data_IF_966176368720
#
_entry.id   IF_966176368720
#
_cell.length_a   1.000
_cell.length_b   1.000
_cell.length_c   1.000
_cell.angle_alpha   90.00
_cell.angle_beta   90.00
_cell.angle_gamma   90.00
#
_symmetry.space_group_name_H-M   'P 1'
#
loop_
_entity.id
_entity.type
_entity.pdbx_description
1 polymer ?
#
# COMPACT_ATOMS: atom_id res chain seq x y z
N UNK A 1 54.61 -62.86 12.78
CA UNK A 1 53.85 -64.33 13.29
C UNK A 1 53.34 -64.20 14.69
N UNK A 2 51.71 -64.17 14.94
CA UNK A 2 51.37 -63.61 16.33
C UNK A 2 51.01 -65.35 16.73
N UNK A 3 50.68 -65.82 17.83
CA UNK A 3 50.22 -66.83 18.64
C UNK A 3 49.29 -67.65 18.03
N UNK A 4 48.30 -66.35 17.62
CA UNK A 4 46.54 -66.79 16.58
C UNK A 4 46.79 -67.39 15.41
N UNK A 5 47.77 -66.43 14.63
CA UNK A 5 47.98 -66.84 13.52
C UNK A 5 48.68 -68.44 13.36
N UNK A 6 49.46 -69.07 14.12
CA UNK A 6 49.87 -70.39 14.47
C UNK A 6 48.69 -71.03 14.56
N UNK A 7 47.78 -70.55 15.15
CA UNK A 7 46.73 -71.43 15.87
C UNK A 7 45.59 -71.84 14.48
N UNK A 8 45.40 -70.57 13.68
CA UNK A 8 45.09 -70.24 12.43
C UNK A 8 45.42 -71.31 11.54
N UNK A 9 46.74 -71.46 11.51
CA UNK A 9 47.53 -72.35 10.47
C UNK A 9 47.41 -73.74 11.16
N UNK A 10 47.50 -74.28 12.19
CA UNK A 10 47.33 -75.43 12.46
C UNK A 10 45.66 -76.13 12.30
N UNK A 11 44.46 -75.37 12.49
CA UNK A 11 43.49 -75.81 12.20
C UNK A 11 43.09 -75.91 10.59
N UNK A 12 43.67 -75.38 9.62
CA UNK A 12 43.59 -75.91 8.03
C UNK A 12 43.29 -76.90 7.96
N UNK A 13 41.58 -77.13 7.40
CA UNK A 13 41.32 -78.56 7.00
C UNK A 13 41.64 -79.25 5.82
N UNK A 14 42.48 -79.86 5.70
CA UNK A 14 42.94 -80.64 4.54
C UNK A 14 42.33 -80.52 3.27
N UNK A 15 41.08 -80.38 3.19
CA UNK A 15 40.09 -80.23 1.90
C UNK A 15 40.10 -78.75 1.28
N UNK A 16 40.79 -77.96 2.33
CA UNK A 16 40.98 -76.55 2.02
C UNK A 16 41.93 -76.52 0.89
N UNK A 17 42.99 -76.85 1.73
CA UNK A 17 44.58 -76.88 0.99
C UNK A 17 44.74 -77.73 -0.66
N UNK A 18 43.83 -79.24 -0.66
CA UNK A 18 43.73 -79.70 -1.54
C UNK A 18 42.75 -78.74 -3.25
N UNK A 19 42.21 -78.03 -2.66
CA UNK A 19 41.30 -77.02 -3.52
C UNK A 19 41.98 -75.00 -3.60
N UNK A 20 42.88 -75.58 -2.74
CA UNK A 20 43.59 -74.29 -2.78
C UNK A 20 43.76 -73.27 -4.12
N UNK A 21 43.28 -72.64 -4.92
CA UNK A 21 43.89 -71.78 -5.66
C UNK A 21 44.75 -70.65 -5.54
N UNK A 22 46.01 -70.50 -5.69
CA UNK A 22 46.96 -69.52 -5.06
C UNK A 22 46.13 -68.31 -5.78
N UNK A 23 46.65 -67.81 -7.06
CA UNK A 23 45.42 -67.05 -8.24
C UNK A 23 44.30 -66.28 -7.20
N UNK A 24 43.34 -66.85 -7.20
CA UNK A 24 42.58 -66.65 -6.71
C UNK A 24 42.60 -66.14 -5.39
N UNK A 25 43.69 -66.27 -4.63
CA UNK A 25 43.49 -65.91 -3.36
C UNK A 25 44.62 -64.90 -3.15
N UNK A 26 45.46 -64.59 -4.21
CA UNK A 26 46.35 -63.23 -4.64
C UNK A 26 45.25 -62.30 -5.26
N UNK A 27 44.45 -62.26 -6.03
CA UNK A 27 43.21 -62.02 -6.35
C UNK A 27 42.28 -60.98 -5.14
N UNK A 28 41.83 -61.65 -4.84
CA UNK A 28 40.95 -61.46 -3.24
C UNK A 28 42.03 -60.31 -2.61
N UNK A 29 43.12 -61.02 -2.43
CA UNK A 29 44.52 -59.85 -1.75
C UNK A 29 44.11 -58.75 -2.30
N UNK A 30 44.09 -58.78 -3.44
CA UNK A 30 44.56 -57.74 -4.31
C UNK A 30 43.62 -56.73 -4.30
N UNK A 31 42.10 -57.26 -4.40
CA UNK A 31 40.91 -56.57 -4.30
C UNK A 31 40.63 -55.67 -2.36
N UNK A 32 41.22 -57.08 -1.56
CA UNK A 32 41.01 -56.59 -0.08
C UNK A 32 41.62 -55.19 -0.30
N UNK A 33 42.97 -55.29 -0.54
CA UNK A 33 43.80 -53.95 -0.66
C UNK A 33 43.78 -52.61 -1.47
N UNK A 34 42.91 -52.66 -2.40
CA UNK A 34 42.41 -51.35 -3.09
C UNK A 34 40.49 -51.30 -2.42
N UNK A 35 40.27 -52.06 -1.87
CA UNK A 35 39.00 -51.64 -0.94
C UNK A 35 39.36 -50.88 0.42
N UNK A 36 40.48 -50.96 1.20
CA UNK A 36 41.20 -50.64 2.06
C UNK A 36 42.07 -49.50 1.98
N UNK A 37 42.27 -49.08 0.58
CA UNK A 37 42.91 -47.73 0.04
C UNK A 37 42.20 -46.80 -0.09
N UNK A 38 41.21 -47.08 -1.00
CA UNK A 38 39.54 -46.14 -1.20
C UNK A 38 39.03 -46.13 0.15
N UNK A 39 38.83 -46.75 1.15
CA UNK A 39 38.63 -46.09 2.25
C UNK A 39 39.51 -45.64 3.46
N UNK A 40 40.40 -45.78 3.43
CA UNK A 40 41.42 -44.69 3.43
C UNK A 40 41.62 -43.67 3.25
N UNK A 41 41.20 -43.28 1.56
CA UNK A 41 41.27 -42.47 0.78
C UNK A 41 39.96 -41.64 1.01
N UNK A 42 38.91 -42.27 1.37
CA UNK A 42 37.30 -41.62 1.89
C UNK A 42 37.65 -40.96 3.60
N UNK A 43 38.68 -41.81 4.37
CA UNK A 43 38.66 -41.47 5.86
C UNK A 43 39.29 -40.34 5.76
N UNK A 44 40.18 -39.88 4.88
CA UNK A 44 40.96 -39.01 4.76
C UNK A 44 40.38 -37.20 4.43
N UNK A 45 39.61 -37.87 3.18
CA UNK A 45 38.54 -36.68 2.64
C UNK A 45 37.16 -37.05 2.93
N UNK A 46 36.78 -37.13 4.15
CA UNK A 46 35.48 -37.47 4.84
C UNK A 46 34.72 -36.24 4.15
N UNK A 47 35.08 -35.16 4.69
CA UNK A 47 33.69 -33.85 4.21
C UNK A 47 33.76 -34.10 2.61
N UNK A 48 34.34 -34.25 1.73
CA UNK A 48 33.92 -34.32 0.55
C UNK A 48 33.35 -35.85 0.24
N UNK A 49 33.94 -37.00 0.72
CA UNK A 49 32.47 -37.96 1.55
C UNK A 49 30.85 -37.89 1.56
N UNK A 50 31.37 -36.98 2.96
CA UNK A 50 30.02 -36.84 3.23
C UNK A 50 29.20 -35.74 2.54
N UNK A 51 29.74 -35.22 2.05
CA UNK A 51 29.33 -34.18 0.89
C UNK A 51 28.19 -35.18 -0.21
N UNK A 52 29.27 -36.00 -1.15
CA UNK A 52 28.78 -37.10 -1.94
C UNK A 52 27.57 -38.07 -1.29
N UNK A 53 27.77 -38.18 0.02
CA UNK A 53 26.70 -39.29 0.31
C UNK A 53 25.31 -38.74 0.54
N UNK A 54 24.73 -37.20 1.07
CA UNK A 54 23.98 -36.75 1.38
C UNK A 54 23.53 -36.10 -0.24
N UNK A 55 24.37 -35.90 -1.23
CA UNK A 55 23.87 -35.68 -2.78
C UNK A 55 23.42 -36.85 -3.12
N UNK A 56 23.78 -38.30 -2.71
CA UNK A 56 23.09 -39.37 -2.77
C UNK A 56 21.80 -39.50 -2.05
N UNK A 57 21.78 -39.22 -1.07
CA UNK A 57 20.76 -39.34 -0.73
C UNK A 57 19.47 -38.27 -0.89
N UNK A 58 19.82 -37.09 -1.51
CA UNK A 58 18.90 -36.35 -2.47
C UNK A 58 18.44 -37.10 -3.57
N UNK A 59 19.52 -37.76 -4.12
CA UNK A 59 18.74 -38.20 -5.41
C UNK A 59 18.24 -39.24 -4.96
N UNK A 60 18.32 -40.27 -4.43
CA UNK A 60 17.39 -41.72 -4.32
C UNK A 60 16.07 -41.02 -3.47
N UNK A 61 15.85 -39.85 -2.77
CA UNK A 61 14.45 -39.75 -2.18
C UNK A 61 14.21 -38.25 -2.33
N UNK A 62 14.61 -37.69 -3.04
CA UNK A 62 13.79 -36.06 -3.82
C UNK A 62 13.09 -35.57 -4.53
N UNK A 63 13.23 -37.07 -5.83
CA UNK A 63 12.60 -36.99 -6.73
C UNK A 63 11.06 -36.89 -6.29
N UNK A 64 10.35 -35.95 -6.89
CA UNK A 64 8.53 -36.05 -6.33
C UNK A 64 8.04 -35.68 -4.87
N UNK A 65 9.14 -35.42 -4.18
CA UNK A 65 8.94 -34.62 -2.44
C UNK A 65 9.66 -33.15 -2.48
N UNK A 66 8.41 -32.74 -3.77
CA UNK A 66 8.68 -30.82 -3.66
C UNK A 66 8.32 -30.46 -2.43
N UNK A 67 8.75 -29.29 -2.43
CA UNK A 67 8.28 -28.43 -0.93
C UNK A 67 6.62 -27.94 -1.05
N UNK A 68 6.04 -28.55 -0.73
CA UNK A 68 4.80 -28.13 -0.37
C UNK A 68 4.06 -26.92 0.45
N UNK A 69 5.00 -26.28 0.73
CA UNK A 69 5.01 -24.94 2.02
C UNK A 69 5.41 -23.89 0.96
N UNK A 70 4.61 -22.73 0.92
CA UNK A 70 5.44 -21.40 0.32
C UNK A 70 6.27 -20.87 1.75
N UNK A 71 7.36 -20.06 0.93
CA UNK A 71 8.21 -19.10 2.31
C UNK A 71 7.64 -17.54 2.31
N UNK A 72 6.92 -16.94 3.03
CA UNK A 72 6.26 -15.98 3.05
C UNK A 72 7.12 -14.99 4.28
N UNK A 73 7.16 -14.36 4.07
CA UNK A 73 7.70 -13.36 5.27
C UNK A 73 6.58 -12.70 5.21
N UNK A 74 5.74 -13.11 6.93
CA UNK A 74 5.19 -12.33 8.09
C UNK A 74 5.34 -10.95 8.22
N UNK A 75 5.28 -9.62 7.69
CA UNK A 75 5.65 -8.84 8.58
C UNK A 75 5.05 -8.93 9.44
N UNK A 76 6.24 -8.23 11.31
CA UNK A 76 5.50 -7.84 12.25
C UNK A 76 3.95 -7.51 12.48
N UNK A 77 2.83 -8.07 12.88
CA UNK A 77 1.36 -7.92 12.69
C UNK A 77 1.89 -6.58 14.33
N UNK A 78 1.62 -5.67 14.09
CA UNK A 78 1.55 -4.82 15.40
C UNK A 78 0.38 -5.15 15.73
N UNK A 79 0.07 -5.91 16.88
CA UNK A 79 -1.27 -6.63 17.45
C UNK A 79 -1.83 -5.72 17.62
N UNK A 80 -1.53 -3.98 17.60
CA UNK A 80 -2.83 -3.24 17.95
C UNK A 80 -3.46 -2.53 16.35
N UNK A 81 -3.11 -3.81 15.48
CA UNK A 81 -3.90 -3.31 14.43
C UNK A 81 -4.58 -4.48 13.58
N UNK A 82 -5.10 -5.67 14.56
CA UNK A 82 -5.48 -6.50 14.07
C UNK A 82 -6.40 -6.57 15.59
N UNK A 83 -7.05 -5.43 16.10
CA UNK A 83 -8.49 -5.72 16.91
C UNK A 83 -9.46 -5.01 16.10
N UNK A 84 -10.77 -6.39 16.18
CA UNK A 84 -12.18 -5.94 15.14
C UNK A 84 -12.79 -4.68 16.06
N UNK A 85 -13.47 -3.65 15.36
CA UNK A 85 -13.68 -2.64 15.60
C UNK A 85 -15.26 -3.16 16.73
N UNK A 86 -14.87 -3.71 18.05
CA UNK A 86 -16.52 -4.40 18.23
C UNK A 86 -16.99 -3.26 18.95
N UNK A 87 -16.89 -2.09 19.32
CA UNK A 87 -17.36 -1.14 20.05
C UNK A 87 -17.37 0.13 19.24
N UNK A 88 -18.38 0.53 19.76
CA UNK A 88 -19.01 2.09 19.85
C UNK A 88 -19.31 3.12 20.46
N UNK A 89 -18.05 4.00 20.23
CA UNK A 89 -17.85 5.22 21.18
C UNK A 89 -19.03 6.40 21.17
N UNK A 90 -19.36 7.02 22.80
CA UNK A 90 -20.15 8.01 22.49
C UNK A 90 -19.55 9.08 23.44
N UNK A 91 -20.28 10.15 23.75
CA UNK A 91 -19.20 11.37 24.36
C UNK A 91 -21.05 12.08 24.70
N UNK A 92 -20.89 12.47 26.33
CA UNK A 92 -21.65 13.62 26.52
C UNK A 92 -20.81 14.97 26.90
N UNK A 93 -21.53 15.75 25.83
CA UNK A 93 -21.05 17.09 25.97
C UNK A 93 -21.13 18.18 27.36
N UNK A 94 -22.35 18.03 27.78
CA UNK A 94 -22.64 19.14 29.04
C UNK A 94 -22.15 18.34 30.48
N UNK A 95 -22.03 16.94 30.31
CA UNK A 95 -21.80 16.19 31.69
C UNK A 95 -20.06 15.77 31.71
N UNK A 96 -19.51 15.81 30.32
CA UNK A 96 -18.07 15.67 30.17
C UNK A 96 -17.68 14.09 30.33
N UNK A 97 -18.80 13.35 30.06
CA UNK A 97 -18.33 11.84 30.01
C UNK A 97 -18.47 11.19 28.46
N UNK A 98 -17.35 10.54 28.38
CA UNK A 98 -16.68 9.49 26.98
C UNK A 98 -17.41 8.27 27.44
N UNK A 99 -17.31 6.77 26.55
CA UNK A 99 -17.14 6.10 26.17
C UNK A 99 -18.29 4.92 25.58
N UNK A 100 -18.04 3.81 25.88
CA UNK A 100 -18.76 2.48 25.03
C UNK A 100 -20.31 2.71 25.88
N UNK A 101 -20.12 2.29 27.12
CA UNK A 101 -21.72 2.15 27.52
C UNK A 101 -22.87 3.52 27.96
N UNK A 102 -22.28 4.42 27.08
CA UNK A 102 -23.05 5.95 26.77
C UNK A 102 -23.95 5.89 25.96
N UNK A 103 -24.83 4.82 25.77
CA UNK A 103 -25.80 4.38 24.76
C UNK A 103 -26.95 4.87 23.99
N UNK A 104 -26.75 6.28 25.15
CA UNK A 104 -28.43 7.35 24.87
C UNK A 104 -27.50 8.25 24.68
N UNK A 105 -26.41 8.40 24.62
CA UNK A 105 -25.55 10.03 24.27
C UNK A 105 -25.28 10.26 22.93
N UNK A 106 -24.22 10.80 22.58
CA UNK A 106 -24.09 11.25 21.18
C UNK A 106 -23.22 10.17 20.21
N UNK A 107 -23.33 9.39 18.89
CA UNK A 107 -22.53 8.90 18.63
C UNK A 107 -21.30 8.94 17.67
N UNK A 108 -19.79 8.52 17.96
CA UNK A 108 -18.25 9.37 17.49
C UNK A 108 -18.56 8.31 16.74
N UNK A 109 -18.05 7.30 16.87
CA UNK A 109 -17.47 6.51 15.90
C UNK A 109 -17.09 5.10 16.54
N UNK A 110 -16.89 4.41 15.50
CA UNK A 110 -16.28 2.59 16.30
C UNK A 110 -15.50 2.92 16.54
N UNK A 111 -14.57 1.94 17.58
CA UNK A 111 -13.74 1.50 18.13
C UNK A 111 -13.44 0.59 18.67
N UNK A 112 -11.91 0.10 18.99
CA UNK A 112 -11.12 -0.89 19.98
C UNK A 112 -11.39 -0.50 21.40
N UNK A 113 -11.71 -1.19 22.22
CA UNK A 113 -11.21 -1.33 23.57
C UNK A 113 -9.56 -1.40 24.04
N UNK A 114 -8.97 -1.20 23.02
CA UNK A 114 -7.24 -0.66 23.09
C UNK A 114 -7.11 0.42 22.46
N UNK A 115 -7.60 1.36 22.08
CA UNK A 115 -7.95 2.28 21.18
C UNK A 115 -7.91 3.33 22.12
N UNK A 116 -6.69 4.30 21.60
CA UNK A 116 -6.78 5.82 22.48
C UNK A 116 -8.08 7.03 21.86
N UNK A 117 -8.45 7.71 22.60
CA UNK A 117 -9.37 8.69 21.81
C UNK A 117 -8.72 9.79 22.84
N UNK A 118 -9.07 11.07 21.57
CA UNK A 118 -8.63 12.10 21.65
C UNK A 118 -9.74 13.18 21.79
N UNK A 119 -9.52 13.85 23.46
CA UNK A 119 -10.87 14.79 23.67
C UNK A 119 -10.81 15.99 23.74
N UNK A 120 -10.88 17.44 23.63
CA UNK A 120 -10.77 18.34 23.30
C UNK A 120 -11.86 19.52 23.90
N UNK A 121 -11.89 20.41 24.85
CA UNK A 121 -12.63 20.59 25.82
C UNK A 121 -13.02 22.50 25.09
N UNK A 122 -14.00 23.33 25.11
CA UNK A 122 -14.04 24.41 25.02
C UNK A 122 -12.93 25.32 25.72
N UNK A 123 -12.68 25.08 26.92
CA UNK A 123 -11.22 25.86 27.59
C UNK A 123 -10.18 25.64 27.20
N UNK A 124 -10.12 24.79 25.96
CA UNK A 124 -8.74 24.67 24.59
C UNK A 124 -7.93 23.66 25.46
N UNK A 125 -8.49 22.79 26.56
CA UNK A 125 -7.81 21.92 27.22
C UNK A 125 -7.78 20.58 26.52
N UNK A 126 -7.58 19.65 26.43
CA UNK A 126 -7.34 18.36 25.61
C UNK A 126 -6.48 16.93 26.72
N UNK A 127 -6.88 16.28 25.89
CA UNK A 127 -6.83 14.98 27.18
C UNK A 127 -6.27 13.52 25.77
N UNK A 128 -5.85 12.51 26.18
CA UNK A 128 -6.01 11.60 25.30
C UNK A 128 -6.19 10.05 26.45
N UNK A 129 -7.23 9.47 26.22
CA UNK A 129 -7.22 8.76 27.42
C UNK A 129 -7.89 7.15 27.00
N UNK A 130 -7.44 6.33 27.21
CA UNK A 130 -7.89 4.89 26.77
C UNK A 130 -9.42 5.02 27.01
N UNK A 131 -10.12 4.05 25.96
CA UNK A 131 -11.29 3.80 26.12
C UNK A 131 -12.00 2.77 26.91
N UNK A 132 -12.73 3.31 27.59
CA UNK A 132 -13.28 2.33 28.44
C UNK A 132 -15.07 2.83 28.73
N UNK A 133 -15.87 1.94 29.30
CA UNK A 133 -17.57 1.69 29.45
C UNK A 133 -17.37 3.49 30.16
N UNK A 134 -16.96 4.30 30.90
CA UNK A 134 -17.42 5.99 30.97
C UNK A 134 -16.39 6.12 31.96
N UNK A 135 -15.84 7.23 31.06
CA UNK A 135 -14.75 7.97 31.86
C UNK A 135 -14.93 9.97 32.09
N UNK A 136 -14.83 10.08 32.68
CA UNK A 136 -15.17 11.55 33.02
C UNK A 136 -13.79 12.70 32.53
N UNK A 137 -14.31 13.47 31.22
CA UNK A 137 -12.93 14.39 31.02
C UNK A 137 -13.23 15.78 30.74
N UNK A 138 -13.72 15.95 31.38
CA UNK A 138 -13.89 17.99 32.10
C UNK A 138 -15.92 17.90 30.89
N UNK A 139 -16.06 18.81 31.35
CA UNK A 139 -17.20 19.93 30.92
C UNK A 139 -16.95 20.24 29.52
N UNK A 140 -18.13 20.99 29.03
CA UNK A 140 -18.30 21.48 27.82
C UNK A 140 -17.04 20.93 26.36
N UNK A 141 -17.21 19.35 26.17
CA UNK A 141 -16.60 18.85 25.22
C UNK A 141 -17.06 19.59 23.86
N UNK A 142 -15.74 19.69 23.07
CA UNK A 142 -16.17 20.23 21.42
C UNK A 142 -15.53 19.00 20.58
N UNK A 143 -15.26 18.09 20.94
CA UNK A 143 -14.54 17.08 20.04
C UNK A 143 -14.10 15.67 20.76
N UNK A 144 -14.27 14.73 20.40
CA UNK A 144 -13.93 13.53 20.61
C UNK A 144 -13.81 12.39 19.03
N UNK A 145 -12.89 11.69 18.91
CA UNK A 145 -12.35 10.93 17.95
C UNK A 145 -11.60 10.10 18.20
N UNK A 146 -11.05 8.96 17.83
CA UNK A 146 -10.10 7.79 18.44
C UNK A 146 -8.89 8.52 17.57
N UNK A 147 -7.75 8.04 18.47
CA UNK A 147 -6.59 8.95 18.17
C UNK A 147 -5.22 8.26 17.74
N UNK A 148 -5.09 8.38 16.47
CA UNK A 148 -3.86 8.11 15.77
C UNK A 148 -2.62 8.36 15.64
N UNK A 149 -1.75 7.26 16.58
CA UNK A 149 -0.47 7.66 17.32
C UNK A 149 0.38 8.07 15.78
N UNK A 150 1.03 8.96 16.18
CA UNK A 150 1.79 10.17 15.51
C UNK A 150 1.53 10.41 14.14
N UNK A 151 0.24 10.74 13.87
CA UNK A 151 -0.56 11.43 12.69
C UNK A 151 -0.41 12.49 13.03
N UNK A 152 0.78 13.06 11.47
CA UNK A 152 0.96 14.35 11.48
C UNK A 152 0.20 15.34 9.97
N UNK A 153 -0.56 14.22 9.55
CA UNK A 153 -1.71 14.57 8.32
C UNK A 153 -2.77 15.45 9.23
N UNK A 154 -3.49 15.04 9.92
CA UNK A 154 -4.75 15.45 11.00
C UNK A 154 -4.24 16.84 11.34
N UNK A 155 -4.73 18.20 10.29
CA UNK A 155 -4.29 19.40 11.32
C UNK A 155 -5.83 19.66 11.69
N UNK A 156 -5.74 20.45 12.51
CA UNK A 156 -6.75 21.23 13.23
C UNK A 156 -6.54 22.46 13.32
N UNK A 157 -7.70 23.03 12.22
CA UNK A 157 -7.61 24.63 12.46
C UNK A 157 -8.39 25.16 13.52
N UNK A 158 -7.89 26.03 14.17
CA UNK A 158 -8.28 26.44 15.69
C UNK A 158 -8.80 28.10 15.51
N UNK A 159 -9.89 28.52 16.13
CA UNK A 159 -9.69 30.01 16.56
C UNK A 159 -10.27 30.30 18.04
N UNK A 160 -9.14 30.91 18.80
CA UNK A 160 -9.17 30.74 20.21
C UNK A 160 -8.88 32.07 20.70
N UNK A 161 -10.12 32.67 21.82
CA UNK A 161 -9.60 33.67 22.38
C UNK A 161 -8.71 33.42 23.52
N UNK A 162 -7.77 34.27 23.59
CA UNK A 162 -6.58 34.37 24.80
C UNK A 162 -7.29 34.81 26.06
N UNK A 163 -7.85 34.90 26.86
CA UNK A 163 -8.21 34.78 28.11
C UNK A 163 -9.57 35.50 28.37
N UNK A 164 -10.31 36.27 29.08
CA UNK A 164 -11.77 36.71 28.93
C UNK A 164 -11.99 38.05 28.18
N UNK A 165 -10.99 38.68 27.96
CA UNK A 165 -10.28 39.84 26.78
C UNK A 165 -9.85 40.29 26.02
N UNK A 166 -8.58 38.95 25.67
CA UNK A 166 -8.08 38.69 24.73
C UNK A 166 -8.08 38.92 23.28
N UNK A 167 -7.22 38.69 22.78
CA UNK A 167 -7.51 38.61 21.49
C UNK A 167 -7.54 37.44 20.84
N UNK A 168 -8.82 37.24 19.27
CA UNK A 168 -8.50 36.16 18.90
C UNK A 168 -6.94 35.62 17.71
N UNK A 169 -7.28 34.86 18.23
CA UNK A 169 -6.27 33.82 17.58
C UNK A 169 -6.60 32.77 16.93
N UNK A 170 -5.66 32.60 15.30
CA UNK A 170 -5.72 31.35 14.81
C UNK A 170 -4.82 30.55 14.64
N UNK A 171 -4.68 29.50 14.68
CA UNK A 171 -3.42 28.07 14.55
C UNK A 171 -3.73 27.33 14.03
N UNK A 172 -3.03 26.59 13.28
CA UNK A 172 -3.12 25.36 12.84
C UNK A 172 -2.42 24.38 13.14
N UNK A 173 -2.47 22.95 13.22
CA UNK A 173 -1.45 22.30 14.45
C UNK A 173 -1.99 20.67 14.21
N UNK A 174 -0.69 20.11 13.87
CA UNK A 174 -1.06 18.55 14.48
C UNK A 174 -0.71 17.85 15.96
N UNK A 175 -1.34 17.48 16.31
CA UNK A 175 -1.09 16.77 17.27
C UNK A 175 -0.67 15.36 17.62
N UNK A 176 0.99 15.61 17.60
CA UNK A 176 1.48 14.43 17.63
C UNK A 176 2.00 13.68 19.37
N UNK A 177 1.57 12.33 19.02
CA UNK A 177 2.44 11.60 20.49
C UNK A 177 2.53 12.39 21.48
N UNK A 178 1.26 12.15 22.11
CA UNK A 178 1.26 12.50 24.01
C UNK A 178 0.91 11.50 25.10
N UNK A 179 1.43 11.63 26.27
CA UNK A 179 1.06 10.63 27.09
C UNK A 179 -0.17 10.63 27.36
N UNK A 180 -0.65 9.74 27.83
CA UNK A 180 -2.27 8.97 28.29
C UNK A 180 -2.33 9.80 29.50
N UNK A 181 -3.32 10.61 30.04
CA UNK A 181 -4.22 10.09 31.07
C UNK A 181 -3.75 12.12 31.39
N UNK A 182 -3.08 12.94 30.93
CA UNK A 182 -2.45 14.03 31.08
C UNK A 182 -2.98 15.26 30.31
N UNK A 183 -3.52 16.03 31.15
CA UNK A 183 -3.82 17.14 30.69
C UNK A 183 -2.92 18.15 29.79
N UNK A 184 -2.85 18.45 28.52
CA UNK A 184 -2.58 19.50 27.55
C UNK A 184 -3.43 20.66 27.13
N UNK A 185 -2.74 22.12 26.53
CA UNK A 185 -3.34 22.91 25.95
C UNK A 185 -3.18 23.63 24.90
N UNK A 186 -4.20 23.82 24.02
CA UNK A 186 -3.95 24.27 22.57
C UNK A 186 -3.76 25.52 22.62
N UNK A 187 -4.22 26.05 23.06
CA UNK A 187 -4.23 27.61 23.65
C UNK A 187 -2.83 28.06 24.34
N UNK A 188 -2.69 29.31 24.99
CA UNK A 188 -1.68 29.92 25.95
C UNK A 188 -1.66 29.09 27.02
N UNK A 189 -2.89 28.71 27.49
CA UNK A 189 -3.15 28.53 29.20
C UNK A 189 -3.51 29.79 29.65
N UNK A 190 -3.69 30.56 29.43
CA UNK A 190 -4.80 32.07 30.12
C UNK A 190 -5.59 31.67 30.66
N UNK A 191 -5.99 31.55 31.95
CA UNK A 191 -7.73 31.57 32.55
C UNK A 191 -8.48 32.19 31.91
N UNK A 192 -9.69 31.98 31.78
CA UNK A 192 -10.52 32.33 30.28
C UNK A 192 -10.39 32.27 29.50
N UNK A 193 -9.60 31.53 28.51
CA UNK A 193 -9.04 31.26 27.14
C UNK A 193 -10.14 30.55 26.91
N UNK A 194 -11.02 30.14 25.43
CA UNK A 194 -11.90 29.80 25.03
C UNK A 194 -11.95 29.53 23.47
N UNK A 195 -12.25 28.33 22.96
CA UNK A 195 -11.92 28.29 21.63
C UNK A 195 -13.32 28.58 20.85
N UNK A 196 -13.50 29.10 19.95
CA UNK A 196 -14.28 29.91 19.22
C UNK A 196 -14.84 29.38 17.92
N UNK A 197 -13.80 28.57 17.58
CA UNK A 197 -14.05 27.63 15.96
C UNK A 197 -13.03 26.72 15.89
N UNK A 198 -13.35 25.42 15.82
CA UNK A 198 -12.94 24.24 15.74
C UNK A 198 -12.92 23.29 14.51
N UNK A 199 -11.88 23.01 13.92
CA UNK A 199 -12.39 21.76 12.80
C UNK A 199 -10.93 20.98 12.56
N UNK A 200 -11.37 19.31 12.62
CA UNK A 200 -10.60 18.47 12.15
C UNK A 200 -10.40 18.08 11.12
N UNK A 201 -9.46 18.36 10.29
CA UNK A 201 -9.27 18.32 8.96
C UNK A 201 -8.10 16.65 8.80
N UNK A 202 -8.73 15.91 8.59
CA UNK A 202 -7.11 14.48 8.33
C UNK A 202 -6.60 14.87 7.51
N UNK A 203 -7.08 15.63 6.68
CA UNK A 203 -5.95 15.67 5.43
C UNK A 203 -5.54 17.25 5.09
N UNK A 204 -5.55 17.72 6.37
CA UNK A 204 -4.95 19.00 6.57
C UNK A 204 -5.07 20.35 5.42
N UNK A 205 -6.70 19.80 5.43
CA UNK A 205 -7.92 21.18 4.53
C UNK A 205 -7.39 22.44 5.18
N UNK A 206 -7.62 23.70 4.54
CA UNK A 206 -7.52 24.92 4.98
C UNK A 206 -8.87 25.34 4.37
N UNK A 207 -10.17 25.56 4.97
CA UNK A 207 -10.76 25.94 5.04
C UNK A 207 -11.08 27.36 4.91
N UNK A 208 -11.96 28.50 4.37
CA UNK A 208 -12.15 29.20 4.77
C UNK A 208 -13.47 30.04 5.44
N UNK A 209 -13.48 30.51 6.92
CA UNK A 209 -14.67 31.17 7.38
C UNK A 209 -14.47 32.02 7.23
N UNK A 210 -15.69 32.50 7.69
CA UNK A 210 -16.17 34.11 7.90
C UNK A 210 -16.77 34.79 8.89
N UNK A 211 -15.83 35.58 9.35
CA UNK A 211 -15.63 35.93 11.07
C UNK A 211 -16.87 37.26 11.01
N UNK A 212 -18.36 37.29 11.61
CA UNK A 212 -18.75 38.24 12.32
C UNK A 212 -18.34 39.13 13.64
N UNK A 213 -18.11 40.39 13.38
CA UNK A 213 -17.89 41.28 14.81
C UNK A 213 -19.04 41.46 15.02
N UNK A 214 -18.83 41.75 16.79
CA UNK A 214 -20.05 42.60 17.24
C UNK A 214 -20.41 43.88 17.04
N UNK A 215 -21.29 44.40 16.70
CA UNK A 215 -21.39 45.79 16.26
C UNK A 215 -20.74 47.14 17.27
N UNK A 216 -19.64 47.68 16.92
CA UNK A 216 -18.96 48.83 17.88
C UNK A 216 -18.88 50.07 17.26
N UNK A 217 -19.27 51.06 17.55
CA UNK A 217 -18.96 52.44 17.33
C UNK A 217 -17.53 52.41 16.48
N UNK A 218 -17.18 52.94 15.55
CA UNK A 218 -15.92 53.01 14.47
C UNK A 218 -15.35 52.06 13.81
N UNK A 219 -16.28 51.15 13.91
CA UNK A 219 -15.49 49.62 13.13
C UNK A 219 -16.15 49.77 11.73
N UNK A 220 -15.26 49.61 10.62
CA UNK A 220 -15.45 49.69 9.38
C UNK A 220 -15.89 48.64 8.51
N UNK A 221 -15.50 47.52 9.18
CA UNK A 221 -15.75 45.83 8.43
C UNK A 221 -16.20 45.22 10.14
N UNK A 222 -17.34 45.51 9.84
CA UNK A 222 -18.40 44.05 10.14
C UNK A 222 -18.17 42.73 10.25
N UNK A 223 -17.90 42.34 9.39
CA UNK A 223 -17.84 41.23 8.60
C UNK A 223 -16.35 40.81 7.55
N UNK A 224 -15.63 39.83 7.36
CA UNK A 224 -14.44 39.59 6.89
C UNK A 224 -14.26 37.56 6.90
N UNK A 225 -13.69 37.76 5.75
CA UNK A 225 -13.20 36.16 5.56
C UNK A 225 -12.19 36.15 5.79
N UNK A 226 -11.23 35.32 6.50
CA UNK A 226 -10.45 34.76 6.96
C UNK A 226 -9.92 33.12 5.92
N UNK A 227 -8.92 32.91 5.54
CA UNK A 227 -8.15 32.00 4.44
C UNK A 227 -7.37 31.39 5.96
N UNK A 228 -7.44 30.01 6.28
CA UNK A 228 -6.34 29.74 7.08
C UNK A 228 -5.18 28.66 6.21
N UNK A 229 -5.77 28.28 4.61
CA UNK A 229 -4.31 28.53 3.64
C UNK A 229 -3.34 28.74 4.06
N UNK A 230 -3.40 30.23 4.20
CA UNK A 230 -2.37 31.64 4.67
C UNK A 230 -1.63 31.29 5.88
N UNK A 231 -2.20 30.54 6.56
CA UNK A 231 -1.40 29.73 7.90
C UNK A 231 -0.43 28.39 7.68
N UNK A 232 0.79 29.10 8.19
CA UNK A 232 1.73 27.81 8.29
C UNK A 232 0.93 26.98 8.88
N UNK A 233 1.26 25.27 9.12
CA UNK A 233 1.32 24.52 10.08
C UNK A 233 2.20 24.97 11.64
N UNK A 234 1.82 24.96 12.42
CA UNK A 234 2.75 25.59 13.59
C UNK A 234 2.83 23.89 14.36
N UNK A 235 3.49 24.19 15.29
CA UNK A 235 3.65 23.26 16.57
C UNK A 235 2.37 23.35 17.28
N UNK A 236 2.27 21.87 18.17
CA UNK A 236 0.96 22.06 19.05
C UNK A 236 0.83 23.06 20.07
N UNK A 237 2.09 23.69 20.61
CA UNK A 237 2.80 24.43 22.10
C UNK A 237 3.00 25.76 20.99
N UNK A 238 2.79 25.98 20.02
CA UNK A 238 3.00 27.49 19.60
C UNK A 238 2.55 28.18 19.61
N UNK A 239 2.69 29.63 19.44
CA UNK A 239 1.73 30.81 19.54
C UNK A 239 0.59 30.86 18.13
N UNK A 240 -0.90 30.99 18.00
CA UNK A 240 -1.29 31.33 16.99
C UNK A 240 -1.11 32.88 16.55
N UNK A 241 -1.44 32.71 14.98
CA UNK A 241 -1.42 34.55 14.96
C UNK A 241 -2.33 35.38 14.95
N UNK A 242 -2.72 36.45 15.10
CA UNK A 242 -3.84 37.60 15.29
C UNK A 242 -4.33 37.56 13.95
N UNK A 243 -5.82 36.70 14.59
CA UNK A 243 -7.04 36.64 13.54
C UNK A 243 -7.50 38.26 13.70
N UNK A 244 -7.73 39.02 14.99
CA UNK A 244 -8.46 39.98 15.31
C UNK A 244 -8.76 40.77 16.80
N UNK A 245 -8.90 41.61 16.95
CA UNK A 245 -8.62 42.23 18.54
C UNK A 245 -10.20 42.67 19.01
N UNK A 246 -10.98 42.77 17.92
CA UNK A 246 -12.23 43.02 18.19
C UNK A 246 -13.14 41.74 18.60
N UNK A 247 -14.65 42.42 19.28
CA UNK A 247 -14.98 41.64 19.54
C UNK A 247 -15.96 40.35 18.72
N UNK A 248 -15.81 39.28 18.52
CA UNK A 248 -16.49 38.24 17.46
C UNK A 248 -17.89 38.03 18.00
N UNK A 249 -18.39 38.06 17.20
CA UNK A 249 -20.38 37.59 17.40
C UNK A 249 -20.11 36.13 17.32
N UNK A 250 -19.92 35.85 15.70
CA UNK A 250 -19.26 34.15 15.56
C UNK A 250 -18.99 34.49 14.40
N UNK A 251 -18.54 32.97 13.90
CA UNK A 251 -17.69 32.57 12.79
C UNK A 251 -18.29 31.55 12.38
N UNK A 252 -18.41 31.55 10.93
CA UNK A 252 -19.50 30.20 10.06
C UNK A 252 -18.47 29.97 9.06
N UNK A 253 -18.78 28.54 8.49
CA UNK A 253 -17.81 28.03 7.81
C UNK A 253 -18.29 29.07 6.37
N UNK A 254 -17.50 28.87 5.59
CA UNK A 254 -17.60 29.76 3.97
C UNK A 254 -17.79 28.39 3.11
N UNK A 255 -16.39 27.97 2.79
CA UNK A 255 -16.32 27.01 2.14
C UNK A 255 -15.24 25.77 2.32
N UNK A 256 -14.93 24.43 2.10
CA UNK A 256 -14.15 23.67 2.79
C UNK A 256 -13.21 23.83 2.14
N UNK A 257 -11.94 23.56 2.60
CA UNK A 257 -10.67 23.90 1.69
C UNK A 257 -10.10 22.64 1.23
N UNK A 258 -9.29 23.33 -0.19
CA UNK A 258 -8.21 22.04 -0.66
C UNK A 258 -7.10 21.76 0.28
N UNK A 259 -6.85 20.44 0.54
CA UNK A 259 -5.82 19.94 0.97
C UNK A 259 -4.56 20.56 0.75
N UNK A 260 -3.90 21.36 2.26
CA UNK A 260 -2.82 21.76 1.62
C UNK A 260 -1.05 20.99 2.15
N UNK A 261 -1.38 19.99 2.29
CA UNK A 261 -0.72 18.91 2.37
C UNK A 261 -0.81 18.20 1.17
N UNK A 262 0.85 17.85 0.59
CA UNK A 262 1.12 17.28 -1.23
C UNK A 262 -0.18 16.32 -0.48
N UNK A 263 0.21 15.09 -1.72
CA UNK A 263 -0.41 13.65 -2.19
C UNK A 263 0.70 12.71 -1.89
N UNK A 264 0.08 11.72 -1.20
CA UNK A 264 0.56 10.34 -0.53
C UNK A 264 0.85 9.39 -1.58
N UNK A 265 2.23 9.11 -1.69
CA UNK A 265 3.19 8.33 -2.76
C UNK A 265 2.65 7.32 -1.57
N UNK A 266 1.73 6.44 -2.80
CA UNK A 266 1.48 4.22 -2.09
C UNK A 266 2.08 4.04 -3.76
N UNK A 267 2.58 2.65 -2.53
CA UNK A 267 3.14 1.66 -3.32
C UNK A 267 1.93 0.28 -2.72
N UNK A 268 2.02 -0.29 -3.85
CA UNK A 268 1.18 -1.69 -3.53
C UNK A 268 2.10 -3.09 -3.65
N UNK A 269 2.84 -3.78 -2.54
CA UNK A 269 3.33 -4.88 -2.15
C UNK A 269 2.31 -6.30 -2.67
N UNK A 270 3.11 -6.78 -3.32
CA UNK A 270 3.03 -7.95 -4.17
C UNK A 270 2.82 -8.83 -3.44
N UNK A 271 3.96 -9.27 -2.51
CA UNK A 271 4.09 -10.20 -1.64
C UNK A 271 3.21 -10.47 0.22
N UNK A 272 2.73 -9.17 -0.04
CA UNK A 272 1.54 -9.06 0.92
C UNK A 272 0.25 -8.69 0.73
N UNK A 273 0.18 -8.28 -0.23
CA UNK A 273 -0.89 -7.64 -0.94
C UNK A 273 -1.47 -6.65 -0.18
N UNK A 274 -0.54 -5.65 -0.12
CA UNK A 274 -1.23 -4.83 0.98
C UNK A 274 -0.77 -3.21 0.22
N UNK A 275 -1.02 -2.16 0.58
CA UNK A 275 -0.53 -0.58 0.56
C UNK A 275 0.29 -0.39 1.74
N UNK A 276 1.64 0.28 1.22
CA UNK A 276 2.47 0.80 1.80
C UNK A 276 3.03 2.38 1.12
N UNK A 277 3.75 2.71 2.18
CA UNK A 277 4.25 4.02 1.93
C UNK A 277 5.74 4.50 1.78
N UNK A 278 6.25 2.79 2.45
CA UNK A 278 7.64 2.53 2.82
C UNK A 278 8.65 2.31 0.99
N UNK A 279 8.28 2.98 -0.15
CA UNK A 279 8.65 2.44 -1.50
C UNK A 279 8.72 1.28 -1.92
N UNK A 280 8.19 0.08 -1.09
CA UNK A 280 8.26 -1.64 -0.99
C UNK A 280 7.03 -2.03 -2.41
N UNK A 281 7.28 -2.45 -3.41
CA UNK A 281 6.95 -3.15 -4.43
C UNK A 281 6.35 -1.86 -5.58
N UNK A 282 5.25 -2.34 -6.08
CA UNK A 282 4.90 -1.34 -7.39
C UNK A 282 4.30 -0.27 -6.99
N UNK A 283 4.56 1.18 -7.64
CA UNK A 283 4.55 2.31 -7.25
C UNK A 283 3.34 2.43 -7.90
N UNK A 284 2.19 3.19 -7.24
CA UNK A 284 0.37 3.33 -7.58
C UNK A 284 0.59 4.89 -8.00
N UNK A 285 1.38 5.76 -7.76
CA UNK A 285 0.94 7.23 -8.16
C UNK A 285 1.17 8.05 -6.30
N UNK A 286 0.86 8.90 -6.93
CA UNK A 286 0.78 10.15 -5.47
C UNK A 286 -0.84 9.95 -5.63
N UNK A 287 -1.22 10.39 -4.36
CA UNK A 287 -2.98 10.15 -3.74
C UNK A 287 -3.22 11.25 -3.04
N UNK A 288 -4.33 11.91 -3.36
CA UNK A 288 -4.96 12.92 -2.60
C UNK A 288 -6.24 12.34 -1.92
N UNK A 289 -6.95 13.02 -0.86
CA UNK A 289 -8.24 13.16 -0.81
C UNK A 289 -9.53 12.34 -1.51
N UNK A 290 -9.41 12.76 -2.73
CA UNK A 290 -10.76 12.18 -3.87
C UNK A 290 -10.25 11.24 -4.35
N UNK A 291 -8.79 10.32 -4.47
CA UNK A 291 -8.27 9.39 -5.61
C UNK A 291 -8.66 7.97 -5.17
N UNK A 292 -8.92 7.46 -6.19
CA UNK A 292 -9.51 6.02 -5.84
C UNK A 292 -8.66 5.40 -6.45
N UNK A 293 -8.34 3.76 -5.65
CA UNK A 293 -7.53 3.02 -6.66
C UNK A 293 -8.47 2.38 -7.51
N UNK A 294 -8.01 1.88 -8.66
CA UNK A 294 -8.71 1.06 -10.04
C UNK A 294 -8.15 -0.67 -9.22
N UNK A 295 -8.98 -1.69 -8.86
CA UNK A 295 -8.42 -3.16 -8.84
C UNK A 295 -9.17 -3.53 -10.42
N UNK A 296 -9.21 -4.69 -10.84
CA UNK A 296 -9.40 -5.21 -11.81
C UNK A 296 -8.83 -6.98 -11.10
N UNK A 297 -9.82 -7.43 -11.57
CA UNK A 297 -8.86 -9.13 -10.93
C UNK A 297 -9.49 -10.29 -12.36
N UNK A 298 -8.65 -11.38 -12.01
CA UNK A 298 -8.64 -12.26 -13.31
C UNK A 298 -9.81 -13.07 -13.52
N UNK A 299 -10.72 -13.08 -12.89
CA UNK A 299 -12.00 -13.32 -12.93
C UNK A 299 -13.32 -12.25 -13.72
N UNK A 300 -12.14 -11.21 -14.36
CA UNK A 300 -12.95 -10.24 -15.26
C UNK A 300 -13.85 -9.11 -14.01
N UNK A 301 -13.78 -8.86 -13.05
CA UNK A 301 -14.23 -7.84 -12.28
C UNK A 301 -13.62 -6.99 -11.75
N UNK A 302 -13.94 -4.92 -11.43
CA UNK A 302 -13.61 -4.64 -11.25
C UNK A 302 -14.18 -3.91 -10.25
N UNK A 303 -13.21 -3.02 -9.53
CA UNK A 303 -13.82 -2.68 -8.36
C UNK A 303 -12.74 -1.08 -8.07
N UNK A 304 -13.33 -0.10 -7.26
CA UNK A 304 -13.10 0.88 -6.91
C UNK A 304 -12.35 0.97 -5.31
N UNK A 305 -11.31 1.75 -5.00
CA UNK A 305 -11.85 0.96 -3.26
C UNK A 305 -10.50 2.90 -2.75
N UNK A 306 -10.64 3.16 -2.03
CA UNK A 306 -9.82 4.13 -1.33
C UNK A 306 -8.63 3.35 -0.99
N UNK A 307 -7.02 4.33 -0.86
CA UNK A 307 -5.95 3.98 -0.63
C UNK A 307 -4.83 3.87 0.92
N UNK A 308 -6.29 3.05 1.81
CA UNK A 308 -5.89 3.18 3.34
C UNK A 308 -5.10 2.18 3.47
N UNK A 309 -3.93 2.22 3.65
CA UNK A 309 -2.78 0.97 4.04
C UNK A 309 -3.46 0.25 5.12
N UNK A 310 -4.88 -0.35 5.61
CA UNK A 310 -5.43 -1.22 6.67
C UNK A 310 -5.93 -1.98 5.34
N UNK A 311 -6.24 -1.40 4.01
CA UNK A 311 -6.58 -2.26 2.58
C UNK A 311 -5.66 -3.40 2.51
N UNK A 312 -6.72 -4.83 2.81
CA UNK A 312 -6.44 -6.19 2.29
C UNK A 312 -6.77 -6.54 1.19
N UNK A 313 -5.43 -7.25 -0.07
CA UNK A 313 -6.31 -7.05 -1.41
C UNK A 313 -6.37 -9.03 -1.44
N UNK A 314 -7.12 -9.20 -2.44
CA UNK A 314 -6.99 -10.69 -2.73
C UNK A 314 -6.19 -11.09 -3.87
N UNK A 315 -5.79 -12.17 -4.11
CA UNK A 315 -4.45 -12.67 -4.74
C UNK A 315 -4.72 -13.07 -6.15
N UNK A 316 -6.09 -12.72 -6.86
CA UNK A 316 -6.41 -13.22 -8.29
C UNK A 316 -6.48 -11.23 -8.75
N UNK A 317 -5.51 -10.49 -8.21
CA UNK A 317 -5.48 -9.14 -8.85
C UNK A 317 -5.11 -9.37 -10.30
N UNK A 318 -5.24 -8.75 -11.02
CA UNK A 318 -4.37 -8.69 -12.62
C UNK A 318 -4.16 -7.24 -12.76
N UNK A 319 -4.82 -6.12 -12.48
CA UNK A 319 -4.32 -4.59 -12.75
C UNK A 319 -4.97 -3.77 -11.04
N UNK A 320 -3.87 -3.50 -10.68
CA UNK A 320 -3.90 -2.33 -9.66
C UNK A 320 -3.50 -0.57 -9.97
N UNK A 321 -4.41 0.37 -9.84
CA UNK A 321 -3.57 1.56 -10.08
C UNK A 321 -4.81 2.50 -10.00
N UNK A 322 -3.74 4.12 -9.73
CA UNK A 322 -4.61 5.12 -9.40
C UNK A 322 -5.75 4.89 -10.64
N UNK A 323 -7.10 5.22 -9.59
CA UNK A 323 -8.10 5.24 -10.85
C UNK A 323 -8.24 6.45 -11.91
N UNK A 324 -8.10 6.44 -13.27
CA UNK A 324 -7.93 7.80 -14.27
C UNK A 324 -9.72 7.89 -15.03
N UNK A 325 -10.66 8.69 -14.73
CA UNK A 325 -11.90 8.89 -15.38
C UNK A 325 -11.81 8.93 -17.13
N UNK A 326 -12.27 8.33 -17.33
CA UNK A 326 -12.46 8.14 -19.06
C UNK A 326 -11.16 6.83 -19.53
N UNK A 327 -10.64 6.67 -18.95
CA UNK A 327 -9.54 5.29 -19.18
C UNK A 327 -10.33 4.34 -20.21
N UNK A 328 -10.37 4.01 -21.23
CA UNK A 328 -10.44 2.80 -21.89
C UNK A 328 -9.86 1.07 -21.95
N UNK A 329 -10.47 0.52 -21.34
CA UNK A 329 -9.86 -0.61 -21.57
C UNK A 329 -10.10 -1.99 -22.71
N UNK A 330 -9.55 -2.53 -23.44
CA UNK A 330 -9.91 -3.11 -24.00
C UNK A 330 -9.86 -4.62 -23.74
N UNK A 331 -10.90 -5.58 -24.18
CA UNK A 331 -10.87 -7.11 -22.93
C UNK A 331 -11.23 -7.74 -24.25
N UNK A 332 -10.55 -9.03 -24.25
CA UNK A 332 -10.85 -10.49 -25.09
C UNK A 332 -10.83 -11.64 -23.97
N UNK A 333 -12.07 -11.82 -24.13
CA UNK A 333 -12.72 -12.95 -23.09
C UNK A 333 -13.51 -14.11 -24.04
N UNK A 334 -13.55 -15.25 -23.31
CA UNK A 334 -14.14 -16.29 -23.95
C UNK A 334 -15.97 -16.58 -23.06
N UNK A 335 -16.58 -16.25 -23.66
CA UNK A 335 -18.19 -16.65 -23.56
C UNK A 335 -18.40 -17.81 -23.27
N UNK A 336 -18.92 -18.69 -21.82
CA UNK A 336 -18.62 -19.91 -21.96
C UNK A 336 -20.25 -20.24 -22.71
N UNK A 337 -21.35 -19.53 -22.39
CA UNK A 337 -22.98 -19.57 -22.63
C UNK A 337 -22.97 -20.16 -24.45
N UNK A 338 -21.65 -19.46 -25.27
CA UNK A 338 -22.19 -19.34 -26.77
C UNK A 338 -20.63 -19.86 -27.09
N UNK A 339 -19.99 -20.24 -26.48
CA UNK A 339 -18.28 -20.98 -26.65
C UNK A 339 -17.71 -20.13 -27.93
N UNK A 340 -18.29 -18.81 -27.86
CA UNK A 340 -17.08 -17.77 -29.12
C UNK A 340 -16.04 -16.90 -27.88
N UNK A 341 -14.99 -16.37 -28.51
CA UNK A 341 -14.27 -15.16 -28.21
C UNK A 341 -14.93 -13.85 -28.28
N UNK A 342 -14.97 -12.92 -27.44
CA UNK A 342 -15.82 -11.85 -27.75
C UNK A 342 -14.58 -10.90 -27.49
N UNK A 343 -14.64 -9.57 -28.13
CA UNK A 343 -14.08 -8.24 -27.72
C UNK A 343 -14.54 -6.87 -27.48
N UNK A 344 -14.08 -6.74 -26.22
CA UNK A 344 -15.30 -5.32 -25.82
C UNK A 344 -14.01 -4.26 -25.47
N UNK A 345 -15.00 -2.91 -25.81
CA UNK A 345 -13.99 -1.91 -25.15
C UNK A 345 -14.80 -0.83 -24.22
N UNK A 346 -14.31 -0.52 -22.77
CA UNK A 346 -15.11 -0.16 -21.88
C UNK A 346 -14.47 0.84 -21.07
N UNK A 347 -15.40 1.87 -20.19
CA UNK A 347 -14.88 2.72 -19.06
C UNK A 347 -15.04 2.03 -18.21
N UNK A 348 -14.82 1.95 -16.79
CA UNK A 348 -14.87 1.75 -15.38
C UNK A 348 -15.77 2.14 -14.86
N UNK A 349 -17.08 2.21 -14.19
CA UNK A 349 -17.78 3.09 -13.67
C UNK A 349 -17.67 2.64 -12.10
N UNK A 350 -17.69 3.98 -11.74
CA UNK A 350 -17.41 3.88 -10.04
C UNK A 350 -18.22 3.39 -8.80
N UNK A 351 -17.55 1.95 -8.52
CA UNK A 351 -17.87 1.39 -7.84
C UNK A 351 -17.47 0.85 -6.58
N UNK A 352 -17.79 0.49 -5.02
CA UNK A 352 -17.03 0.01 -4.00
C UNK A 352 -17.20 -1.86 -4.40
N UNK A 353 -18.33 -2.01 -4.70
CA UNK A 353 -19.15 -3.50 -5.23
C UNK A 353 -18.13 -3.86 -6.61
N UNK A 354 -17.75 -5.14 -6.27
CA UNK A 354 -17.23 -6.12 -7.80
C UNK A 354 -17.98 -5.78 -8.55
N UNK A 355 -17.72 -5.12 -9.51
CA UNK A 355 -18.74 -5.30 -11.08
C UNK A 355 -17.94 -6.03 -12.01
N UNK A 356 -18.88 -7.27 -12.52
CA UNK A 356 -17.82 -8.16 -13.44
C UNK A 356 -18.22 -7.85 -14.98
N UNK A 357 -17.65 -7.80 -15.91
CA UNK A 357 -17.61 -7.02 -17.44
C UNK A 357 -17.12 -8.13 -18.34
N UNK A 358 -17.50 -9.58 -17.84
CA UNK A 358 -17.30 -10.97 -18.50
C UNK A 358 -18.34 -11.32 -17.62
N UNK A 359 -19.09 -12.41 -18.14
CA UNK A 359 -20.36 -13.16 -17.88
C UNK A 359 -20.62 -13.63 -16.69
N UNK A 360 -21.32 -13.86 -16.37
CA UNK A 360 -21.64 -14.68 -14.30
C UNK A 360 -21.33 -15.99 -14.80
N UNK A 361 -20.73 -16.67 -16.24
CA UNK A 361 -21.05 -17.89 -16.25
C UNK A 361 -19.77 -18.23 -15.45
N UNK A 362 -19.04 -19.31 -14.30
CA UNK A 362 -17.78 -19.48 -14.39
C UNK A 362 -17.23 -20.08 -15.29
N UNK A 363 -17.21 -20.81 -16.30
CA UNK A 363 -16.59 -21.00 -17.06
C UNK A 363 -16.11 -20.12 -18.06
N UNK A 364 -16.35 -18.97 -18.25
CA UNK A 364 -16.20 -18.02 -18.93
C UNK A 364 -14.59 -17.40 -18.23
N UNK A 365 -14.11 -17.26 -19.77
CA UNK A 365 -12.57 -16.50 -18.77
C UNK A 365 -11.98 -15.63 -19.72
N UNK A 366 -11.48 -14.93 -18.87
CA UNK A 366 -10.87 -13.65 -19.23
C UNK A 366 -9.50 -14.23 -19.91
N UNK A 367 -9.29 -13.59 -21.57
CA UNK A 367 -7.76 -13.78 -22.06
C UNK A 367 -6.69 -13.13 -21.96
N UNK A 368 -7.58 -11.98 -21.93
CA UNK A 368 -6.37 -10.55 -22.48
C UNK A 368 -7.19 -9.04 -21.93
N UNK A 369 -6.67 -8.51 -21.22
CA UNK A 369 -7.01 -6.88 -20.99
C UNK A 369 -5.80 -5.91 -21.29
N UNK A 370 -6.34 -5.08 -21.69
CA UNK A 370 -5.40 -4.05 -22.05
C UNK A 370 -5.43 -2.73 -22.29
N UNK A 371 -4.85 -1.80 -21.91
CA UNK A 371 -4.97 0.33 -21.81
C UNK A 371 -4.59 0.91 -23.09
N UNK A 372 -4.03 0.04 -23.89
CA UNK A 372 -3.29 0.61 -25.43
C UNK A 372 -4.79 1.41 -25.84
N UNK A 373 -4.64 2.54 -26.42
CA UNK A 373 -5.70 3.18 -27.01
C UNK A 373 -5.94 2.84 -28.27
N UNK A 374 -4.93 1.97 -29.21
CA UNK A 374 -5.12 1.22 -30.57
C UNK A 374 -4.84 -0.16 -30.58
N UNK A 375 -5.17 -1.11 -29.86
CA UNK A 375 -4.79 -2.31 -29.40
C UNK A 375 -4.89 -3.15 -30.78
N UNK A 376 -4.39 -4.36 -31.18
CA UNK A 376 -4.29 -4.96 -32.18
C UNK A 376 -4.08 -6.37 -31.39
N UNK A 377 -4.60 -7.78 -32.05
CA UNK A 377 -4.44 -9.20 -31.59
C UNK A 377 -4.34 -9.85 -32.62
N UNK A 378 -4.02 -10.51 -32.64
CA UNK A 378 -3.35 -11.85 -33.77
C UNK A 378 -4.54 -12.77 -33.26
N UNK A 379 -5.07 -13.08 -33.95
CA UNK A 379 -6.23 -14.47 -33.56
C UNK A 379 -5.09 -15.79 -34.44
N UNK A 380 -4.74 -17.03 -33.84
CA UNK A 380 -4.11 -18.46 -34.35
C UNK A 380 -5.05 -19.08 -34.47
N UNK A 381 -5.40 -19.52 -35.45
CA UNK A 381 -6.26 -20.69 -35.49
C UNK A 381 -6.32 -22.06 -35.36
N UNK A 382 -7.23 -23.18 -34.61
CA UNK A 382 -6.72 -24.44 -34.11
C UNK A 382 -7.68 -25.39 -35.08
N UNK A 383 -7.59 -26.63 -33.92
CA UNK A 383 -8.24 -27.54 -34.63
C UNK A 383 -8.40 -28.23 -36.00
N UNK A 384 -9.57 -27.86 -36.57
CA UNK A 384 -10.06 -28.24 -37.76
C UNK A 384 -9.68 -26.69 -39.15
N UNK A 385 -9.00 -25.70 -37.95
CA UNK A 385 -8.81 -24.54 -38.92
C UNK A 385 -7.89 -23.92 -38.98
N UNK A 386 -6.82 -25.07 -38.33
CA UNK A 386 -5.32 -25.12 -38.09
C UNK A 386 -4.34 -24.30 -39.43
N UNK A 387 -4.82 -25.03 -40.80
CA UNK A 387 -4.27 -24.64 -42.00
C UNK A 387 -4.94 -23.63 -42.32
N UNK A 388 -5.78 -21.86 -41.61
CA UNK A 388 -6.26 -21.02 -41.92
C UNK A 388 -4.75 -19.77 -41.20
N UNK A 389 -4.94 -18.74 -42.21
CA UNK A 389 -4.04 -17.89 -42.30
C UNK A 389 -4.41 -16.97 -40.67
N UNK A 390 -3.60 -16.66 -40.08
CA UNK A 390 -3.63 -15.77 -38.98
C UNK A 390 -4.06 -14.46 -38.85
N UNK A 391 -5.41 -13.83 -38.19
CA UNK A 391 -5.98 -12.71 -38.17
C UNK A 391 -5.63 -11.86 -37.41
N UNK A 392 -5.22 -10.23 -38.11
CA UNK A 392 -5.29 -9.59 -36.67
C UNK A 392 -6.20 -8.53 -37.08
N UNK A 393 -6.50 -8.00 -36.18
CA UNK A 393 -8.02 -7.30 -35.99
C UNK A 393 -7.45 -5.78 -34.73
N UNK A 394 -7.67 -4.63 -35.32
CA UNK A 394 -7.58 -3.64 -35.11
C UNK A 394 -8.42 -3.20 -34.14
N UNK A 395 -8.60 -3.45 -32.82
CA UNK A 395 -9.61 -3.37 -31.63
C UNK A 395 -10.64 -2.07 -31.85
N UNK A 396 -9.93 -1.06 -32.18
CA UNK A 396 -10.20 0.36 -32.32
C UNK A 396 -11.49 0.53 -33.53
N UNK A 397 -11.39 0.36 -34.29
CA UNK A 397 -11.67 0.24 -35.50
C UNK A 397 -13.00 -0.94 -35.29
N UNK A 398 -12.68 -1.87 -35.16
CA UNK A 398 -13.06 -3.44 -34.81
C UNK A 398 -14.63 -2.90 -33.97
N UNK A 399 -14.32 -2.52 -33.10
CA UNK A 399 -15.85 -2.22 -31.85
C UNK A 399 -15.68 -0.95 -31.36
N UNK A 400 -16.58 -0.06 -31.31
CA UNK A 400 -16.67 1.07 -30.53
C UNK A 400 -16.79 0.90 -28.41
N UNK A 401 -16.40 2.17 -28.36
CA UNK A 401 -16.37 2.28 -26.62
C UNK A 401 -17.92 1.64 -26.43
N UNK A 402 -18.30 0.75 -25.97
CA UNK A 402 -19.32 0.18 -25.06
C UNK A 402 -19.18 1.08 -22.79
N UNK A 403 -20.51 0.10 -22.90
CA UNK A 403 -20.92 -0.38 -21.35
C UNK A 403 -19.81 -1.40 -20.87
N UNK A 404 -19.39 -1.63 -19.63
CA UNK A 404 -18.80 -2.19 -19.21
C UNK A 404 -20.23 -3.76 -18.76
N UNK A 405 -21.24 -3.42 -19.58
CA UNK A 405 -22.30 -4.61 -19.03
C UNK A 405 -22.49 -5.17 -20.60
N UNK A 406 -22.18 -4.36 -21.41
CA UNK A 406 -22.78 -5.30 -23.28
C UNK A 406 -21.54 -6.71 -23.38
N UNK A 407 -21.92 -7.41 -23.93
CA UNK A 407 -21.41 -8.30 -24.38
C UNK A 407 -20.09 -8.12 -25.01
N UNK A 408 -20.07 -7.13 -26.52
CA UNK A 408 -18.98 -6.68 -27.03
C UNK A 408 -19.40 -7.65 -28.15
N UNK A 409 -18.55 -7.59 -29.65
CA UNK A 409 -18.53 -8.37 -30.45
C UNK A 409 -17.74 -9.27 -30.71
N UNK A 410 -18.25 -10.62 -31.57
CA UNK A 410 -17.38 -11.92 -31.58
C UNK A 410 -16.66 -11.62 -32.95
N UNK A 411 -15.43 -12.33 -31.74
CA UNK A 411 -13.95 -12.08 -32.99
C UNK A 411 -14.30 -12.91 -33.98
N UNK A 412 -14.67 -13.96 -33.88
CA UNK A 412 -14.41 -15.26 -34.91
C UNK A 412 -15.37 -16.38 -34.00
N UNK A 413 -15.92 -16.91 -35.49
CA UNK A 413 -16.91 -18.35 -35.69
C UNK A 413 -15.70 -19.68 -35.76
N UNK A 414 -14.39 -19.44 -36.16
CA UNK A 414 -13.57 -20.66 -35.98
C UNK A 414 -13.10 -21.07 -34.92
N UNK A 415 -12.62 -22.24 -34.44
CA UNK A 415 -11.74 -22.81 -33.49
C UNK A 415 -9.83 -21.79 -33.33
N UNK A 416 -9.83 -21.06 -32.19
CA UNK A 416 -9.25 -20.39 -32.04
C UNK A 416 -8.04 -21.40 -31.30
N UNK A 417 -6.64 -21.72 -31.25
CA UNK A 417 -5.63 -21.65 -30.37
C UNK A 417 -4.59 -20.80 -29.91
N UNK A 418 -5.00 -19.87 -30.06
CA UNK A 418 -4.14 -18.84 -29.59
C UNK A 418 -4.66 -16.88 -29.50
N UNK A 419 -4.90 -15.90 -28.84
CA UNK A 419 -4.41 -14.88 -28.88
C UNK A 419 -4.06 -14.18 -28.68
N UNK A 420 -3.09 -13.27 -29.17
CA UNK A 420 -1.97 -12.52 -28.67
C UNK A 420 -1.87 -10.83 -29.08
N UNK A 421 -1.61 -10.17 -28.14
CA UNK A 421 -1.76 -8.79 -28.41
C UNK A 421 -0.47 -8.51 -29.37
N UNK A 422 -0.29 -7.66 -30.05
CA UNK A 422 0.61 -7.03 -31.02
C UNK A 422 0.74 -5.81 -31.35
N UNK A 423 2.14 -5.17 -31.81
CA UNK A 423 1.91 -3.79 -31.47
C UNK A 423 1.34 -2.79 -32.64
N UNK A 424 0.67 -2.27 -31.87
CA UNK A 424 -0.33 -1.12 -32.17
C UNK A 424 0.63 -0.56 -33.01
N UNK A 425 -0.20 0.24 -34.61
CA UNK A 425 0.43 0.56 -36.07
C UNK A 425 0.59 2.31 -35.54
N UNK A 426 -0.39 2.71 -34.44
CA UNK A 426 -0.03 4.33 -34.43
C UNK A 426 -0.13 4.24 -33.02
N UNK A 427 1.90 4.52 -32.40
CA UNK A 427 2.18 5.05 -31.11
C UNK A 427 1.83 6.49 -30.63
N UNK A 428 1.20 6.82 -30.02
CA UNK A 428 1.65 8.25 -29.25
C UNK A 428 2.70 8.23 -28.36
N UNK A 429 3.78 8.77 -28.45
CA UNK A 429 4.59 9.07 -27.67
C UNK A 429 4.03 9.50 -26.24
N UNK A 430 3.93 8.44 -25.42
CA UNK A 430 3.88 9.16 -24.05
C UNK A 430 4.69 10.23 -23.64
N UNK A 431 4.64 11.73 -23.62
CA UNK A 431 5.57 12.50 -23.16
C UNK A 431 5.15 12.18 -21.47
N UNK A 432 6.61 11.62 -20.86
CA UNK A 432 6.63 11.54 -19.50
C UNK A 432 6.96 12.85 -18.77
N UNK A 433 6.28 13.22 -18.19
CA UNK A 433 6.28 14.79 -17.46
C UNK A 433 7.98 14.52 -16.77
N UNK A 434 8.99 15.50 -17.64
CA UNK A 434 10.36 15.94 -17.50
C UNK A 434 10.23 15.96 -16.01
N UNK A 435 11.05 15.48 -15.19
CA UNK A 435 11.36 15.57 -13.94
C UNK A 435 12.37 16.97 -13.97
N UNK A 436 11.72 18.37 -13.20
CA UNK A 436 12.65 18.96 -13.26
C UNK A 436 13.56 19.11 -11.92
N UNK A 437 14.54 18.63 -12.37
CA UNK A 437 15.99 18.35 -11.78
C UNK A 437 17.11 19.80 -12.19
N UNK A 438 16.68 20.41 -10.89
CA UNK A 438 17.39 21.81 -10.66
C UNK A 438 19.32 21.36 -11.13
N UNK A 439 19.86 21.73 -12.26
CA UNK A 439 21.00 21.57 -12.09
C UNK A 439 21.96 22.77 -11.53
N UNK A 440 22.51 23.07 -10.71
CA UNK A 440 22.82 23.90 -9.62
C UNK A 440 24.53 23.93 -11.12
N UNK A 441 24.45 25.29 -11.67
CA UNK A 441 25.23 26.53 -12.02
C UNK A 441 27.26 25.95 -11.23
N UNK A 442 27.38 25.47 -12.63
CA UNK A 442 28.99 25.12 -12.79
C UNK A 442 29.30 26.37 -13.47
N UNK A 443 30.12 27.71 -13.36
CA UNK A 443 30.57 28.70 -13.93
C UNK A 443 31.60 28.24 -14.50
N UNK A 444 31.78 28.01 -15.73
CA UNK A 444 33.35 28.19 -16.36
C UNK A 444 33.61 29.51 -17.13
N UNK A 445 34.72 30.12 -17.03
CA UNK A 445 35.06 31.87 -17.40
C UNK A 445 34.87 31.59 -18.82
N UNK A 446 34.30 33.08 -18.98
CA UNK A 446 34.71 33.33 -20.10
C UNK A 446 36.18 34.30 -20.42
N UNK A 447 36.57 34.06 -21.82
CA UNK A 447 38.18 34.59 -22.12
C UNK A 447 37.65 35.56 -22.84
N UNK A 448 38.47 36.48 -22.16
CA UNK A 448 38.40 37.88 -23.39
C UNK A 448 40.17 38.32 -23.06
N UNK A 449 40.83 38.69 -23.91
CA UNK A 449 41.71 39.12 -23.87
C UNK A 449 41.65 40.62 -25.12
N UNK A 450 42.54 41.58 -25.40
CA UNK A 450 44.14 41.49 -24.41
C UNK A 450 43.54 43.46 -24.55
N UNK A 451 44.87 44.00 -23.55
CA UNK A 451 45.88 45.32 -23.80
C UNK A 451 45.20 45.66 -22.46
N UNK A 452 46.55 46.74 -21.86
CA UNK A 452 47.08 47.90 -21.41
C UNK A 452 46.69 48.29 -20.19
N UNK A 453 48.02 48.30 -19.13
CA UNK A 453 48.43 49.32 -18.30
C UNK A 453 48.26 48.89 -17.07
N UNK A 454 48.97 48.71 -16.01
CA UNK A 454 50.06 49.94 -15.28
C UNK A 454 49.46 50.98 -14.91
N UNK A 455 48.85 51.23 -13.63
CA UNK A 455 49.94 51.47 -12.24
C UNK A 455 49.23 51.37 -11.09
N UNK A 456 50.17 51.34 -10.05
CA UNK A 456 49.98 51.43 -8.44
C UNK A 456 49.63 52.70 -7.48
N UNK A 457 48.35 52.21 -7.04
CA UNK A 457 48.63 52.77 -5.80
C UNK A 457 47.28 52.37 -4.77
#
# INVERSE_FOLDING_TARGET
MTRDDIIRLTEIKIKRISKYDSAKADEHILNIESEMEEVKNHLKNIISFTINYFKQIKKKYGKGRERRTEIRNFDTIQATKVVANNARLYFNAREGFIGTGLKKDEFVCECSDIDDVIVIRKDGVYLITKVADKVFVGNDIIYVQVFLKNDERTIYNIVYQDGKDGPLLAKRCAITGLTRDKEYNLTRGTPGSKIVYFSANPNGEAEVIRVHHKPKARLKKLLFEFDFGQLAIKGKSSMGNILTRNPVQKIVLKEKGLSTLGGRKIWFDDAVLRLNVDARGTYLGEFSADDKLLVITKNGCFRHTNFDLSNHFEENILIIEKYRPGKVYSVIYLDADQNYYYVKRFMTEESEKPLCFIGDNPESKLISITEVEYPRFEIKFGGKHKNRDNEIIEVAGFIGIKSYKAKGKRLTSYTVDNIHEVEPVVKKEIALPEDEEEVEGSRQPRKDDPAQMKLEL
#
